data_IF_137954644305
#
_entry.id   IF_137954644305
#
_cell.length_a   1.000
_cell.length_b   1.000
_cell.length_c   1.000
_cell.angle_alpha   90.00
_cell.angle_beta   90.00
_cell.angle_gamma   90.00
#
_symmetry.space_group_name_H-M   'P 1'
#
loop_
_entity.id
_entity.type
_entity.pdbx_description
1 polymer ?
2 polymer ?
3 polymer ?
4 water ?
#
# COMPACT_ATOMS: atom_id res chain seq x y z
N UNK A 1 21.97 12.15 16.45
CA UNK A 1 20.65 11.99 17.12
C UNK A 1 19.93 10.74 16.60
N UNK A 2 19.59 9.83 17.51
CA UNK A 2 18.93 8.59 17.14
C UNK A 2 17.67 8.29 17.95
N UNK A 3 16.52 8.34 17.30
CA UNK A 3 15.25 8.03 17.95
C UNK A 3 15.14 6.50 18.01
N UNK A 4 15.03 5.95 19.21
CA UNK A 4 14.94 4.51 19.35
C UNK A 4 13.51 4.08 19.63
N UNK A 5 12.76 3.78 18.57
CA UNK A 5 11.37 3.36 18.70
C UNK A 5 11.23 1.89 19.05
N UNK A 6 10.41 1.62 20.05
CA UNK A 6 10.18 0.27 20.53
C UNK A 6 8.71 0.15 20.95
N UNK A 7 8.05 -1.01 20.67
CA UNK A 7 8.53 -2.23 20.02
C UNK A 7 8.45 -2.19 18.48
N UNK A 8 9.20 -3.09 17.84
CA UNK A 8 9.21 -3.16 16.37
C UNK A 8 7.90 -3.73 15.87
N UNK A 9 7.38 -4.70 16.61
CA UNK A 9 6.14 -5.36 16.28
C UNK A 9 5.25 -5.46 17.53
N UNK A 10 3.94 -5.49 17.33
CA UNK A 10 3.01 -5.56 18.43
C UNK A 10 1.66 -6.12 17.97
N UNK A 11 1.27 -7.22 18.59
CA UNK A 11 0.01 -7.90 18.29
C UNK A 11 -0.88 -7.69 19.51
N UNK A 12 -2.00 -7.00 19.34
CA UNK A 12 -2.90 -6.72 20.47
C UNK A 12 -4.37 -6.92 20.14
N UNK A 13 -5.15 -7.39 21.12
CA UNK A 13 -6.59 -7.66 20.96
C UNK A 13 -7.37 -6.36 20.79
N UNK A 14 -8.63 -6.46 20.37
CA UNK A 14 -9.45 -5.24 20.23
C UNK A 14 -9.89 -4.77 21.61
N UNK A 15 -10.15 -3.48 21.73
CA UNK A 15 -10.54 -2.94 23.02
C UNK A 15 -9.33 -2.66 23.89
N UNK A 16 -8.26 -3.45 23.72
CA UNK A 16 -7.02 -3.31 24.50
C UNK A 16 -6.40 -1.91 24.41
N UNK A 17 -5.43 -1.66 25.29
CA UNK A 17 -4.72 -0.39 25.34
C UNK A 17 -3.25 -0.58 25.00
N UNK A 18 -2.75 0.14 24.01
CA UNK A 18 -1.35 0.02 23.62
C UNK A 18 -0.61 1.35 23.70
N UNK A 19 0.71 1.22 23.93
CA UNK A 19 1.60 2.37 24.01
C UNK A 19 2.87 2.07 23.23
N UNK A 20 3.27 3.02 22.39
CA UNK A 20 4.48 2.89 21.59
C UNK A 20 5.43 3.97 22.10
N UNK A 21 6.68 3.60 22.36
CA UNK A 21 7.66 4.55 22.86
C UNK A 21 8.83 4.84 21.92
N UNK A 22 9.38 6.04 22.06
CA UNK A 22 10.52 6.48 21.27
C UNK A 22 11.49 7.15 22.20
N UNK A 23 12.69 6.57 22.34
CA UNK A 23 13.70 7.13 23.21
C UNK A 23 14.60 8.11 22.48
N UNK A 24 14.45 9.39 22.82
CA UNK A 24 15.25 10.45 22.21
C UNK A 24 16.69 10.32 22.73
N UNK A 25 17.63 10.19 21.81
CA UNK A 25 19.05 10.04 22.15
C UNK A 25 19.75 11.27 22.69
N UNK A 26 19.36 12.47 22.24
CA UNK A 26 20.01 13.69 22.69
C UNK A 26 19.08 14.78 23.18
N UNK A 27 17.87 14.43 23.59
CA UNK A 27 16.91 15.42 24.07
C UNK A 27 16.45 16.33 22.93
N UNK A 28 15.16 16.29 22.66
CA UNK A 28 14.55 17.06 21.59
C UNK A 28 13.41 17.98 22.05
N UNK A 29 13.15 18.01 23.35
CA UNK A 29 12.11 18.87 23.90
C UNK A 29 10.66 18.49 23.62
N UNK A 30 9.93 19.39 22.99
CA UNK A 30 8.52 19.16 22.67
C UNK A 30 8.29 18.98 21.18
N UNK A 31 9.40 18.91 20.44
CA UNK A 31 9.33 18.75 19.00
C UNK A 31 9.41 17.28 18.59
N UNK A 32 8.26 16.61 18.66
CA UNK A 32 8.13 15.21 18.28
C UNK A 32 6.71 14.87 17.89
N UNK A 33 6.52 14.53 16.63
CA UNK A 33 5.21 14.17 16.08
C UNK A 33 5.07 12.65 15.93
N UNK A 34 3.83 12.21 15.74
CA UNK A 34 3.55 10.79 15.55
C UNK A 34 2.72 10.66 14.29
N UNK A 35 3.24 9.90 13.32
CA UNK A 35 2.52 9.72 12.08
C UNK A 35 2.11 8.27 11.90
N UNK A 36 1.02 8.09 11.17
CA UNK A 36 0.47 6.77 10.91
C UNK A 36 0.37 6.46 9.43
N UNK A 37 0.91 5.29 9.05
CA UNK A 37 0.87 4.87 7.66
C UNK A 37 -0.07 3.67 7.55
N UNK A 38 -1.21 3.88 6.88
CA UNK A 38 -2.22 2.84 6.68
C UNK A 38 -1.67 1.85 5.67
N UNK A 39 -2.25 0.62 5.60
CA UNK A 39 -1.77 -0.38 4.64
C UNK A 39 -1.63 0.11 3.20
N UNK A 40 -2.56 0.96 2.76
CA UNK A 40 -2.55 1.51 1.40
C UNK A 40 -1.47 2.55 1.12
N UNK A 41 -0.59 2.77 2.08
CA UNK A 41 0.50 3.73 1.86
C UNK A 41 0.29 5.16 2.32
N UNK A 42 -0.97 5.59 2.40
CA UNK A 42 -1.33 6.94 2.84
C UNK A 42 -0.76 7.29 4.22
N UNK A 43 -0.29 8.54 4.35
CA UNK A 43 0.28 9.01 5.59
C UNK A 43 -0.55 10.12 6.21
N UNK A 44 -0.77 10.03 7.52
CA UNK A 44 -1.53 11.04 8.24
C UNK A 44 -0.88 11.23 9.61
N UNK A 45 -0.53 12.46 9.95
CA UNK A 45 0.07 12.75 11.26
C UNK A 45 -1.04 12.70 12.32
N UNK A 46 -0.81 11.95 13.38
CA UNK A 46 -1.80 11.86 14.45
C UNK A 46 -1.54 12.86 15.56
N UNK A 47 -0.34 12.81 16.13
CA UNK A 47 0.02 13.72 17.22
C UNK A 47 1.10 14.70 16.81
N UNK A 48 0.96 15.96 17.25
CA UNK A 48 1.97 16.98 16.98
C UNK A 48 2.37 17.65 18.30
N UNK A 49 3.56 18.27 18.31
CA UNK A 49 4.10 18.93 19.49
C UNK A 49 4.02 18.06 20.76
N UNK A 50 4.35 16.79 20.58
CA UNK A 50 4.37 15.80 21.65
C UNK A 50 3.05 15.27 22.21
N UNK A 51 2.09 16.15 22.46
CA UNK A 51 0.82 15.73 23.03
C UNK A 51 -0.45 16.24 22.36
N UNK A 52 -0.33 17.29 21.56
CA UNK A 52 -1.49 17.87 20.89
C UNK A 52 -1.97 17.04 19.71
N UNK A 53 -3.25 16.67 19.75
CA UNK A 53 -3.88 15.90 18.68
C UNK A 53 -4.25 16.79 17.51
N UNK A 54 -4.07 16.28 16.29
CA UNK A 54 -4.41 17.03 15.08
C UNK A 54 -5.93 17.05 14.91
N UNK A 55 -6.41 17.68 13.85
CA UNK A 55 -7.83 17.76 13.58
C UNK A 55 -8.39 16.37 13.26
N UNK A 56 -9.62 16.11 13.70
CA UNK A 56 -10.25 14.84 13.40
C UNK A 56 -9.75 13.55 14.02
N UNK A 57 -8.51 13.50 14.49
CA UNK A 57 -8.01 12.28 15.10
C UNK A 57 -8.75 11.98 16.41
N UNK A 58 -9.44 10.82 16.46
CA UNK A 58 -10.22 10.33 17.59
C UNK A 58 -9.58 10.50 18.97
N UNK A 59 -10.46 10.63 19.97
CA UNK A 59 -10.11 10.82 21.37
C UNK A 59 -9.23 9.74 22.01
N UNK A 60 -9.24 8.53 21.45
CA UNK A 60 -8.44 7.42 22.00
C UNK A 60 -6.93 7.54 21.75
N UNK A 61 -6.53 8.57 21.01
CA UNK A 61 -5.12 8.80 20.71
C UNK A 61 -4.52 9.89 21.61
N UNK A 62 -3.45 9.55 22.32
CA UNK A 62 -2.81 10.53 23.19
C UNK A 62 -1.29 10.52 23.10
N UNK A 63 -0.69 11.66 23.48
CA UNK A 63 0.75 11.78 23.46
C UNK A 63 1.24 12.32 24.78
N UNK A 64 2.45 11.93 25.17
CA UNK A 64 3.02 12.38 26.45
C UNK A 64 4.48 11.98 26.64
N UNK A 65 5.24 12.90 27.22
CA UNK A 65 6.66 12.69 27.50
C UNK A 65 6.82 12.19 28.93
N UNK A 66 7.99 11.64 29.22
CA UNK A 66 8.35 11.13 30.54
C UNK A 66 9.85 10.92 30.48
N UNK A 67 10.59 12.02 30.62
CA UNK A 67 12.04 11.96 30.54
C UNK A 67 12.44 12.00 29.08
N UNK A 68 13.31 11.08 28.66
CA UNK A 68 13.72 11.02 27.27
C UNK A 68 12.84 10.05 26.47
N UNK A 69 11.71 9.68 27.07
CA UNK A 69 10.76 8.75 26.46
C UNK A 69 9.43 9.38 26.07
N UNK A 70 9.20 9.47 24.77
CA UNK A 70 7.96 10.04 24.24
C UNK A 70 7.10 8.87 23.79
N UNK A 71 5.79 8.93 24.07
CA UNK A 71 4.90 7.84 23.73
C UNK A 71 3.53 8.19 23.21
N UNK A 72 3.05 7.35 22.30
CA UNK A 72 1.73 7.47 21.70
C UNK A 72 0.94 6.37 22.38
N UNK A 73 -0.32 6.66 22.73
CA UNK A 73 -1.13 5.66 23.42
C UNK A 73 -2.55 5.59 22.88
N UNK A 74 -3.06 4.37 22.74
CA UNK A 74 -4.42 4.14 22.27
C UNK A 74 -5.15 3.45 23.41
N UNK A 75 -6.13 4.16 23.99
CA UNK A 75 -6.93 3.66 25.11
C UNK A 75 -7.68 2.36 24.84
N UNK A 76 -8.32 2.28 23.68
CA UNK A 76 -9.03 1.07 23.27
C UNK A 76 -8.76 0.85 21.79
N UNK A 77 -8.16 -0.30 21.47
CA UNK A 77 -7.80 -0.62 20.10
C UNK A 77 -8.99 -1.02 19.22
N UNK A 78 -9.03 -0.46 18.01
CA UNK A 78 -10.08 -0.76 17.04
C UNK A 78 -9.48 -1.37 15.76
N UNK A 79 -10.33 -1.99 14.93
CA UNK A 79 -9.88 -2.60 13.69
C UNK A 79 -9.17 -1.62 12.75
N UNK A 80 -9.74 -0.41 12.64
CA UNK A 80 -9.20 0.65 11.78
C UNK A 80 -7.85 1.19 12.25
N UNK A 81 -7.36 0.71 13.39
CA UNK A 81 -6.08 1.16 13.93
C UNK A 81 -4.88 0.38 13.41
N UNK A 82 -5.17 -0.66 12.64
CA UNK A 82 -4.13 -1.50 12.03
C UNK A 82 -3.31 -0.65 11.08
N UNK A 83 -2.04 -0.44 11.41
CA UNK A 83 -1.16 0.38 10.59
C UNK A 83 0.27 0.34 11.10
N UNK A 84 1.12 1.19 10.53
CA UNK A 84 2.52 1.29 10.94
C UNK A 84 2.68 2.67 11.52
N UNK A 85 3.31 2.77 12.68
CA UNK A 85 3.48 4.08 13.32
C UNK A 85 4.94 4.49 13.46
N UNK A 86 5.21 5.75 13.14
CA UNK A 86 6.56 6.30 13.21
C UNK A 86 6.59 7.59 14.03
N UNK A 87 7.62 7.75 14.85
CA UNK A 87 7.76 8.97 15.64
C UNK A 87 8.72 9.90 14.91
N UNK A 88 8.32 11.15 14.70
CA UNK A 88 9.17 12.11 14.01
C UNK A 88 9.66 13.22 14.95
N UNK A 89 10.96 13.50 14.94
CA UNK A 89 11.51 14.57 15.76
C UNK A 89 11.96 15.70 14.83
N UNK A 90 11.49 16.90 15.12
CA UNK A 90 11.88 18.04 14.31
C UNK A 90 12.46 19.11 15.21
N UNK A 91 13.58 18.76 15.85
CA UNK A 91 14.26 19.69 16.75
C UNK A 91 15.60 20.05 16.15
N UNK A 92 16.39 19.05 15.79
CA UNK A 92 17.70 19.28 15.18
C UNK A 92 17.84 18.55 13.85
N UNK A 93 18.64 19.13 12.96
CA UNK A 93 18.90 18.58 11.65
C UNK A 93 19.99 17.52 11.71
N UNK A 94 19.83 16.40 10.97
CA UNK A 94 18.66 16.11 10.11
C UNK A 94 17.47 15.62 10.93
N UNK A 95 16.25 15.91 10.47
CA UNK A 95 15.07 15.44 11.18
C UNK A 95 15.08 13.91 11.19
N UNK A 96 14.56 13.30 12.24
CA UNK A 96 14.59 11.86 12.35
C UNK A 96 13.26 11.17 12.62
N UNK A 97 13.12 9.96 12.10
CA UNK A 97 11.95 9.12 12.29
C UNK A 97 12.45 7.91 13.10
N UNK A 98 11.56 7.28 13.86
CA UNK A 98 11.93 6.10 14.60
C UNK A 98 11.87 4.96 13.61
N UNK A 99 12.33 3.77 13.99
CA UNK A 99 12.29 2.63 13.08
C UNK A 99 10.86 2.23 12.71
N UNK A 100 9.88 2.72 13.46
CA UNK A 100 8.49 2.41 13.22
C UNK A 100 8.01 1.24 14.05
N UNK A 101 6.70 1.07 14.11
CA UNK A 101 6.08 -0.04 14.83
C UNK A 101 4.97 -0.57 13.92
N UNK A 102 4.98 -1.88 13.70
CA UNK A 102 3.96 -2.53 12.88
C UNK A 102 2.90 -3.06 13.86
N UNK A 103 1.73 -2.43 13.86
CA UNK A 103 0.65 -2.82 14.77
C UNK A 103 -0.36 -3.79 14.18
N UNK A 104 -0.29 -5.04 14.64
CA UNK A 104 -1.18 -6.11 14.19
C UNK A 104 -2.30 -6.31 15.19
N UNK A 105 -3.44 -6.80 14.71
CA UNK A 105 -4.61 -7.01 15.55
C UNK A 105 -4.99 -8.46 15.87
N UNK A 106 -4.91 -8.85 17.14
CA UNK A 106 -5.29 -10.19 17.55
C UNK A 106 -6.78 -10.29 17.29
N UNK A 107 -7.19 -11.42 16.75
CA UNK A 107 -8.58 -11.60 16.38
C UNK A 107 -8.96 -13.02 16.67
N UNK A 108 -10.25 -13.27 16.60
CA UNK A 108 -10.79 -14.58 16.84
C UNK A 108 -10.69 -15.43 15.55
N UNK A 109 -10.37 -16.72 15.65
CA UNK A 109 -10.26 -17.60 14.47
C UNK A 109 -11.47 -17.53 13.51
N UNK A 110 -11.18 -17.35 12.22
CA UNK A 110 -12.22 -17.26 11.20
C UNK A 110 -11.87 -18.12 10.02
N UNK A 111 -12.81 -18.98 9.61
CA UNK A 111 -12.61 -19.87 8.48
C UNK A 111 -12.82 -19.14 7.17
N UNK A 112 -12.04 -19.49 6.14
CA UNK A 112 -12.11 -18.88 4.81
C UNK A 112 -13.20 -19.39 3.88
N UNK A 113 -13.69 -18.48 3.03
CA UNK A 113 -14.68 -18.83 2.02
C UNK A 113 -13.77 -19.14 0.83
N UNK A 114 -13.95 -20.29 0.19
CA UNK A 114 -13.09 -20.62 -0.93
C UNK A 114 -13.75 -20.52 -2.30
N UNK A 115 -13.07 -19.91 -3.26
CA UNK A 115 -13.58 -19.77 -4.61
C UNK A 115 -12.54 -20.20 -5.65
N UNK A 116 -13.01 -20.71 -6.79
CA UNK A 116 -12.10 -21.12 -7.85
C UNK A 116 -12.47 -20.47 -9.17
N UNK A 117 -11.46 -19.98 -9.86
CA UNK A 117 -11.67 -19.30 -11.13
C UNK A 117 -10.95 -19.97 -12.29
N UNK A 118 -11.71 -20.36 -13.34
CA UNK A 118 -11.11 -21.01 -14.51
C UNK A 118 -10.46 -19.90 -15.35
N UNK A 119 -9.52 -20.26 -16.24
CA UNK A 119 -8.88 -19.24 -17.08
C UNK A 119 -9.89 -18.61 -18.01
N UNK A 120 -9.70 -17.32 -18.31
CA UNK A 120 -10.58 -16.62 -19.22
C UNK A 120 -10.23 -17.07 -20.64
N UNK A 121 -11.20 -17.06 -21.54
CA UNK A 121 -10.92 -17.46 -22.91
C UNK A 121 -9.96 -16.45 -23.55
N UNK A 122 -10.17 -15.18 -23.22
CA UNK A 122 -9.32 -14.09 -23.72
C UNK A 122 -7.83 -14.34 -23.45
N UNK A 123 -7.53 -15.13 -22.43
CA UNK A 123 -6.15 -15.44 -22.09
C UNK A 123 -5.73 -16.76 -22.72
N UNK A 124 -6.68 -17.67 -22.86
CA UNK A 124 -6.38 -18.97 -23.46
C UNK A 124 -5.82 -18.73 -24.84
N UNK A 125 -6.46 -17.84 -25.59
CA UNK A 125 -6.04 -17.48 -26.94
C UNK A 125 -4.63 -16.88 -26.94
N UNK A 126 -4.22 -16.34 -25.80
CA UNK A 126 -2.90 -15.74 -25.68
C UNK A 126 -1.82 -16.81 -25.55
N UNK A 127 -2.22 -18.04 -25.25
CA UNK A 127 -1.27 -19.13 -25.12
C UNK A 127 -0.99 -19.65 -23.72
N UNK A 128 -1.58 -19.01 -22.71
CA UNK A 128 -1.40 -19.41 -21.31
C UNK A 128 -2.73 -19.48 -20.59
N UNK A 129 -2.73 -20.14 -19.43
CA UNK A 129 -3.93 -20.28 -18.61
C UNK A 129 -3.59 -20.15 -17.13
N UNK A 130 -4.20 -19.13 -16.50
CA UNK A 130 -4.01 -18.88 -15.08
C UNK A 130 -5.25 -19.33 -14.29
N UNK A 131 -5.11 -20.36 -13.47
CA UNK A 131 -6.24 -20.80 -12.66
C UNK A 131 -6.04 -20.17 -11.28
N UNK A 132 -7.05 -19.41 -10.83
CA UNK A 132 -6.99 -18.74 -9.53
C UNK A 132 -7.88 -19.34 -8.44
N UNK A 133 -7.31 -19.48 -7.26
CA UNK A 133 -8.05 -19.99 -6.13
C UNK A 133 -8.10 -18.92 -5.04
N UNK A 134 -9.30 -18.46 -4.72
CA UNK A 134 -9.48 -17.42 -3.71
C UNK A 134 -9.94 -17.91 -2.34
N UNK A 135 -9.22 -17.47 -1.31
CA UNK A 135 -9.52 -17.80 0.09
C UNK A 135 -9.94 -16.46 0.70
N UNK A 136 -11.23 -16.20 0.75
CA UNK A 136 -11.69 -14.92 1.29
C UNK A 136 -11.99 -14.84 2.79
N UNK A 137 -11.54 -13.74 3.40
CA UNK A 137 -11.74 -13.40 4.81
C UNK A 137 -11.56 -14.48 5.88
N UNK A 138 -10.31 -14.74 6.26
CA UNK A 138 -10.01 -15.73 7.27
C UNK A 138 -8.98 -15.21 8.25
N UNK A 139 -8.74 -15.99 9.30
CA UNK A 139 -7.78 -15.65 10.33
C UNK A 139 -7.52 -16.93 11.11
N UNK A 140 -6.26 -17.23 11.46
CA UNK A 140 -5.02 -16.47 11.23
C UNK A 140 -4.44 -16.59 9.82
N UNK A 141 -3.31 -15.92 9.59
CA UNK A 141 -2.68 -15.91 8.27
C UNK A 141 -2.36 -17.26 7.64
N UNK A 142 -1.82 -18.20 8.43
CA UNK A 142 -1.46 -19.53 7.94
C UNK A 142 -2.59 -20.23 7.21
N UNK A 143 -2.25 -20.94 6.13
CA UNK A 143 -3.20 -21.68 5.31
C UNK A 143 -2.38 -22.54 4.36
N UNK A 144 -2.93 -23.67 3.95
CA UNK A 144 -2.22 -24.58 3.05
C UNK A 144 -3.08 -24.87 1.83
N UNK A 145 -2.80 -24.15 0.74
CA UNK A 145 -3.53 -24.33 -0.51
C UNK A 145 -2.74 -25.29 -1.41
N UNK A 146 -3.39 -26.34 -1.88
CA UNK A 146 -2.74 -27.32 -2.76
C UNK A 146 -3.51 -27.50 -4.06
N UNK A 147 -2.78 -27.56 -5.16
CA UNK A 147 -3.40 -27.74 -6.47
C UNK A 147 -3.34 -29.18 -6.96
N UNK A 148 -4.45 -29.64 -7.53
CA UNK A 148 -4.53 -31.00 -8.05
C UNK A 148 -5.21 -31.05 -9.41
N UNK A 149 -4.40 -31.35 -10.42
CA UNK A 149 -4.86 -31.46 -11.81
C UNK A 149 -5.05 -32.94 -12.11
N UNK A 150 -6.30 -33.36 -12.31
CA UNK A 150 -6.64 -34.77 -12.55
C UNK A 150 -6.11 -35.59 -11.39
N UNK A 151 -6.36 -35.09 -10.18
CA UNK A 151 -5.91 -35.72 -8.94
C UNK A 151 -4.38 -35.82 -8.84
N UNK A 152 -3.68 -35.12 -9.74
CA UNK A 152 -2.22 -35.10 -9.73
C UNK A 152 -1.73 -33.90 -8.92
N UNK A 153 -1.01 -34.17 -7.84
CA UNK A 153 -0.48 -33.14 -6.96
C UNK A 153 0.51 -32.24 -7.70
N UNK A 154 0.31 -30.93 -7.60
CA UNK A 154 1.17 -29.95 -8.24
C UNK A 154 2.32 -29.48 -7.36
N UNK A 155 3.32 -28.87 -7.99
CA UNK A 155 4.49 -28.36 -7.30
C UNK A 155 5.27 -27.42 -8.21
N UNK A 156 5.89 -26.41 -7.61
CA UNK A 156 6.67 -25.46 -8.36
C UNK A 156 5.96 -24.68 -9.46
N UNK A 157 4.65 -24.86 -9.63
CA UNK A 157 3.93 -24.13 -10.67
C UNK A 157 2.78 -23.22 -10.20
N UNK A 158 2.95 -22.62 -9.03
CA UNK A 158 1.95 -21.71 -8.49
C UNK A 158 2.57 -20.84 -7.41
N UNK A 159 2.09 -19.59 -7.34
CA UNK A 159 2.56 -18.63 -6.36
C UNK A 159 1.37 -17.96 -5.66
N UNK A 160 1.58 -17.62 -4.39
CA UNK A 160 0.56 -17.00 -3.55
C UNK A 160 0.79 -15.55 -3.18
N UNK A 161 -0.31 -14.86 -2.90
CA UNK A 161 -0.26 -13.47 -2.49
C UNK A 161 -1.27 -13.32 -1.36
N UNK A 162 -0.90 -12.56 -0.33
CA UNK A 162 -1.76 -12.33 0.82
C UNK A 162 -1.92 -10.84 1.08
N UNK A 163 -3.15 -10.41 1.37
CA UNK A 163 -3.45 -9.01 1.69
C UNK A 163 -3.09 -8.76 3.15
N UNK A 164 -2.92 -7.49 3.53
CA UNK A 164 -2.64 -7.20 4.93
C UNK A 164 -3.98 -7.25 5.66
N UNK A 165 -3.97 -7.16 6.99
CA UNK A 165 -5.22 -7.21 7.75
C UNK A 165 -6.25 -6.18 7.35
N UNK A 166 -7.49 -6.62 7.21
CA UNK A 166 -8.59 -5.75 6.81
C UNK A 166 -8.90 -4.70 7.86
N UNK A 167 -9.16 -3.48 7.42
CA UNK A 167 -9.46 -2.38 8.32
C UNK A 167 -10.75 -2.54 9.11
N UNK A 168 -11.66 -3.40 8.62
CA UNK A 168 -12.94 -3.60 9.30
C UNK A 168 -13.09 -4.85 10.14
N UNK A 169 -12.69 -6.00 9.59
CA UNK A 169 -12.82 -7.23 10.34
C UNK A 169 -11.49 -7.90 10.69
N UNK A 170 -10.39 -7.20 10.42
CA UNK A 170 -9.05 -7.68 10.74
C UNK A 170 -8.71 -9.08 10.16
N UNK A 171 -9.37 -9.47 9.08
CA UNK A 171 -9.11 -10.78 8.47
C UNK A 171 -8.09 -10.68 7.33
N UNK A 172 -7.72 -11.82 6.77
CA UNK A 172 -6.78 -11.88 5.65
C UNK A 172 -7.46 -12.57 4.47
N UNK A 173 -6.95 -12.28 3.27
CA UNK A 173 -7.44 -12.92 2.06
C UNK A 173 -6.21 -13.38 1.30
N UNK A 174 -6.32 -14.51 0.61
CA UNK A 174 -5.19 -15.06 -0.12
C UNK A 174 -5.55 -15.72 -1.46
N UNK A 175 -4.76 -15.42 -2.49
CA UNK A 175 -4.98 -16.00 -3.80
C UNK A 175 -3.81 -16.89 -4.17
N UNK A 176 -4.13 -18.04 -4.75
CA UNK A 176 -3.12 -18.98 -5.22
C UNK A 176 -3.38 -19.09 -6.71
N UNK A 177 -2.43 -18.63 -7.51
CA UNK A 177 -2.59 -18.67 -8.95
C UNK A 177 -1.73 -19.76 -9.58
N UNK A 178 -2.38 -20.77 -10.16
CA UNK A 178 -1.70 -21.86 -10.85
C UNK A 178 -1.61 -21.48 -12.33
N UNK A 179 -0.39 -21.31 -12.83
CA UNK A 179 -0.18 -20.92 -14.22
C UNK A 179 0.31 -22.07 -15.10
N UNK A 180 -0.32 -22.21 -16.28
CA UNK A 180 0.04 -23.26 -17.22
C UNK A 180 -0.04 -22.76 -18.66
N UNK A 181 0.50 -23.56 -19.57
CA UNK A 181 0.46 -23.23 -21.00
C UNK A 181 -0.90 -23.68 -21.53
N UNK A 182 -1.38 -23.05 -22.60
CA UNK A 182 -2.68 -23.44 -23.16
C UNK A 182 -2.69 -24.95 -23.41
N UNK A 183 -1.51 -25.51 -23.68
CA UNK A 183 -1.33 -26.93 -23.93
C UNK A 183 -1.80 -27.74 -22.74
N UNK A 184 -0.98 -27.76 -21.68
CA UNK A 184 -1.28 -28.50 -20.45
C UNK A 184 -2.73 -28.38 -19.99
N UNK A 185 -3.24 -27.15 -19.91
CA UNK A 185 -4.61 -26.92 -19.47
C UNK A 185 -5.64 -27.67 -20.33
N UNK A 186 -5.33 -27.84 -21.61
CA UNK A 186 -6.24 -28.54 -22.53
C UNK A 186 -6.13 -30.06 -22.45
N UNK A 187 -4.99 -30.55 -21.98
CA UNK A 187 -4.79 -31.99 -21.85
C UNK A 187 -5.69 -32.60 -20.78
N UNK A 188 -5.63 -32.02 -19.58
CA UNK A 188 -6.39 -32.48 -18.40
C UNK A 188 -7.80 -31.94 -18.23
N UNK A 189 -8.54 -32.51 -17.27
CA UNK A 189 -9.92 -32.07 -17.01
C UNK A 189 -10.26 -31.65 -15.57
N UNK A 190 -9.87 -32.46 -14.60
CA UNK A 190 -10.16 -32.18 -13.18
C UNK A 190 -9.22 -31.13 -12.55
N UNK A 191 -9.79 -29.97 -12.27
CA UNK A 191 -9.04 -28.87 -11.64
C UNK A 191 -9.60 -28.61 -10.25
N UNK A 192 -8.78 -28.91 -9.25
CA UNK A 192 -9.19 -28.75 -7.86
C UNK A 192 -8.23 -27.99 -6.97
N UNK A 193 -8.82 -27.14 -6.13
CA UNK A 193 -8.09 -26.33 -5.17
C UNK A 193 -8.40 -26.89 -3.78
N UNK A 194 -7.37 -27.22 -3.00
CA UNK A 194 -7.61 -27.77 -1.67
C UNK A 194 -7.06 -26.93 -0.51
N UNK A 195 -8.00 -26.29 0.20
CA UNK A 195 -7.67 -25.43 1.33
C UNK A 195 -7.67 -26.13 2.68
N UNK A 196 -6.70 -25.77 3.50
CA UNK A 196 -6.54 -26.32 4.83
C UNK A 196 -6.22 -25.17 5.75
N UNK A 197 -7.11 -24.92 6.71
CA UNK A 197 -6.94 -23.82 7.64
C UNK A 197 -7.33 -24.23 9.05
N UNK A 198 -6.87 -23.45 10.02
CA UNK A 198 -7.17 -23.68 11.44
C UNK A 198 -8.68 -23.70 11.67
N UNK A 199 -9.37 -22.78 11.00
CA UNK A 199 -10.81 -22.65 11.15
C UNK A 199 -11.69 -23.65 10.44
N UNK A 200 -11.09 -24.72 9.90
CA UNK A 200 -11.83 -25.77 9.21
C UNK A 200 -11.60 -27.12 9.88
N UNK A 201 -12.67 -27.86 10.09
CA UNK A 201 -12.60 -29.16 10.73
C UNK A 201 -12.05 -30.21 9.76
N UNK A 202 -12.24 -29.96 8.47
CA UNK A 202 -11.78 -30.84 7.40
C UNK A 202 -11.35 -29.95 6.24
N UNK A 203 -10.27 -30.32 5.55
CA UNK A 203 -9.80 -29.50 4.42
C UNK A 203 -10.91 -29.41 3.39
N UNK A 204 -11.15 -28.21 2.87
CA UNK A 204 -12.19 -27.96 1.87
C UNK A 204 -11.61 -28.02 0.46
N UNK A 205 -12.38 -28.55 -0.50
CA UNK A 205 -11.93 -28.65 -1.88
C UNK A 205 -12.95 -28.11 -2.87
N UNK A 206 -12.61 -27.00 -3.52
CA UNK A 206 -13.48 -26.39 -4.51
C UNK A 206 -12.89 -26.76 -5.88
N UNK A 207 -13.75 -27.16 -6.82
CA UNK A 207 -13.24 -27.55 -8.13
C UNK A 207 -14.20 -27.36 -9.29
N UNK A 208 -13.65 -27.46 -10.49
CA UNK A 208 -14.42 -27.33 -11.72
C UNK A 208 -13.82 -28.27 -12.75
N UNK A 209 -14.66 -28.76 -13.65
CA UNK A 209 -14.21 -29.63 -14.71
C UNK A 209 -14.34 -28.85 -16.00
N UNK A 210 -13.26 -28.85 -16.78
CA UNK A 210 -13.22 -28.13 -18.05
C UNK A 210 -14.40 -28.49 -19.01
N UNK B 1 -10.84 21.85 0.09
CA UNK B 1 -10.36 22.25 -1.25
C UNK B 1 -8.83 22.38 -1.36
N UNK B 2 -8.11 22.29 -0.25
CA UNK B 2 -6.65 22.40 -0.26
C UNK B 2 -5.93 21.06 -0.12
N UNK B 3 -5.03 20.78 -1.07
CA UNK B 3 -4.30 19.52 -1.09
C UNK B 3 -2.98 19.53 -1.87
N UNK B 4 -2.15 18.52 -1.62
CA UNK B 4 -0.85 18.38 -2.30
C UNK B 4 -0.89 17.20 -3.28
N UNK B 5 -0.91 17.50 -4.58
CA UNK B 5 -0.95 16.44 -5.60
C UNK B 5 0.41 16.20 -6.28
N UNK B 6 0.94 15.01 -6.07
CA UNK B 6 2.24 14.64 -6.63
C UNK B 6 2.22 14.02 -8.02
N UNK B 7 3.32 14.18 -8.75
CA UNK B 7 3.46 13.65 -10.10
C UNK B 7 3.28 12.15 -10.12
N UNK B 8 3.06 11.59 -11.31
CA UNK B 8 2.83 10.16 -11.41
C UNK B 8 4.05 9.27 -11.30
N UNK B 9 3.80 8.01 -10.95
CA UNK B 9 4.85 7.01 -10.81
C UNK B 9 5.59 6.90 -12.13
N UNK B 10 6.90 6.65 -12.06
CA UNK B 10 7.69 6.56 -13.25
C UNK B 10 8.96 5.73 -13.11
N UNK B 11 9.47 5.26 -14.24
CA UNK B 11 10.69 4.47 -14.31
C UNK B 11 11.77 5.35 -14.90
N UNK B 12 13.00 5.19 -14.42
CA UNK B 12 14.12 5.98 -14.93
C UNK B 12 15.40 5.12 -14.96
N UNK B 13 16.22 5.35 -15.99
CA UNK B 13 17.48 4.61 -16.17
C UNK B 13 18.52 5.04 -15.13
N UNK B 14 19.44 4.13 -14.76
CA UNK B 14 20.46 4.49 -13.77
C UNK B 14 21.35 5.57 -14.32
N UNK B 15 22.08 6.25 -13.45
CA UNK B 15 22.96 7.32 -13.89
C UNK B 15 22.22 8.57 -14.33
N UNK B 16 20.93 8.43 -14.62
CA UNK B 16 20.11 9.56 -15.05
C UNK B 16 19.65 10.45 -13.90
N UNK B 17 18.77 11.38 -14.22
CA UNK B 17 18.20 12.31 -13.25
C UNK B 17 16.70 12.38 -13.44
N UNK B 18 15.99 12.68 -12.36
CA UNK B 18 14.55 12.83 -12.43
C UNK B 18 14.16 14.07 -11.64
N UNK B 19 12.98 14.59 -11.93
CA UNK B 19 12.50 15.78 -11.25
C UNK B 19 11.07 15.57 -10.81
N UNK B 20 10.91 15.09 -9.58
CA UNK B 20 9.59 14.85 -9.00
C UNK B 20 8.93 16.19 -8.70
N UNK B 21 7.61 16.23 -8.72
CA UNK B 21 6.88 17.46 -8.44
C UNK B 21 5.87 17.28 -7.31
N UNK B 22 5.36 18.40 -6.81
CA UNK B 22 4.39 18.44 -5.71
C UNK B 22 3.65 19.76 -5.84
N UNK B 23 2.47 19.72 -6.47
CA UNK B 23 1.68 20.94 -6.68
C UNK B 23 0.64 21.16 -5.60
N UNK B 24 0.77 22.32 -4.95
CA UNK B 24 -0.12 22.74 -3.88
C UNK B 24 -1.40 23.28 -4.50
N UNK B 25 -2.54 22.97 -3.89
CA UNK B 25 -3.81 23.42 -4.41
C UNK B 25 -4.69 23.88 -3.25
N UNK B 26 -5.35 25.02 -3.43
CA UNK B 26 -6.24 25.55 -2.40
C UNK B 26 -5.53 26.42 -1.37
N UNK B 27 -4.33 26.86 -1.71
CA UNK B 27 -3.52 27.71 -0.85
C UNK B 27 -2.20 28.05 -1.54
N UNK B 28 -1.59 29.17 -1.15
CA UNK B 28 -0.32 29.58 -1.73
C UNK B 28 0.79 28.79 -1.06
N UNK B 29 1.61 28.12 -1.87
CA UNK B 29 2.69 27.27 -1.37
C UNK B 29 3.74 27.93 -0.47
N UNK B 30 4.01 29.23 -0.64
CA UNK B 30 4.99 29.88 0.20
C UNK B 30 4.53 30.11 1.63
N UNK B 31 3.23 29.93 1.90
CA UNK B 31 2.73 30.12 3.25
C UNK B 31 3.11 28.94 4.14
N UNK B 32 3.96 28.06 3.61
CA UNK B 32 4.39 26.86 4.35
C UNK B 32 5.79 26.37 4.00
N UNK B 33 6.27 25.42 4.80
CA UNK B 33 7.56 24.76 4.59
C UNK B 33 7.18 23.44 3.89
N UNK B 34 7.87 23.11 2.79
CA UNK B 34 7.57 21.86 2.08
C UNK B 34 8.70 20.85 2.26
N UNK B 35 8.37 19.73 2.91
CA UNK B 35 9.34 18.66 3.17
C UNK B 35 9.24 17.52 2.17
N UNK B 36 10.35 16.79 2.02
CA UNK B 36 10.41 15.64 1.13
C UNK B 36 10.91 14.42 1.88
N UNK B 37 10.09 13.37 1.89
CA UNK B 37 10.41 12.15 2.61
C UNK B 37 10.46 10.93 1.67
N UNK B 38 11.48 10.10 1.86
CA UNK B 38 11.72 8.93 1.04
C UNK B 38 11.44 7.63 1.79
N UNK B 39 10.99 6.59 1.08
CA UNK B 39 10.71 5.29 1.70
C UNK B 39 11.04 4.09 0.82
N UNK B 40 12.17 3.45 1.08
CA UNK B 40 12.60 2.27 0.31
C UNK B 40 11.65 1.13 0.62
N UNK B 41 11.37 0.26 -0.38
CA UNK B 41 10.46 -0.88 -0.19
C UNK B 41 10.73 -1.64 1.09
N UNK B 42 9.67 -1.89 1.86
CA UNK B 42 9.75 -2.63 3.14
C UNK B 42 10.70 -1.95 4.13
N UNK B 43 10.72 -0.62 4.12
CA UNK B 43 11.59 0.16 4.98
C UNK B 43 10.89 1.33 5.66
N UNK B 44 11.65 2.05 6.50
CA UNK B 44 11.12 3.18 7.21
C UNK B 44 11.25 4.50 6.46
N UNK B 45 10.57 5.53 6.97
CA UNK B 45 10.60 6.86 6.36
C UNK B 45 11.92 7.56 6.64
N UNK B 46 12.35 8.40 5.69
CA UNK B 46 13.60 9.14 5.81
C UNK B 46 13.36 10.56 5.35
N UNK B 47 13.91 11.51 6.09
CA UNK B 47 13.77 12.91 5.73
C UNK B 47 14.88 13.28 4.75
N UNK B 48 14.51 13.89 3.63
CA UNK B 48 15.47 14.29 2.60
C UNK B 48 15.89 15.75 2.75
N UNK B 49 14.90 16.62 2.95
CA UNK B 49 15.18 18.04 3.10
C UNK B 49 13.90 18.84 3.04
N UNK B 50 13.99 20.15 3.28
CA UNK B 50 12.81 21.01 3.24
C UNK B 50 13.08 22.36 2.59
N UNK B 51 12.07 22.91 1.93
CA UNK B 51 12.23 24.20 1.26
C UNK B 51 11.27 25.29 1.76
N UNK B 52 11.74 26.53 1.70
CA UNK B 52 10.96 27.70 2.07
C UNK B 52 10.75 28.37 0.71
N UNK B 53 9.69 27.96 -0.03
CA UNK B 53 9.39 28.50 -1.36
C UNK B 53 9.41 30.01 -1.49
N UNK B 54 9.20 30.68 -0.36
CA UNK B 54 9.20 32.14 -0.30
C UNK B 54 10.48 32.71 -0.89
N UNK B 55 11.61 32.11 -0.53
CA UNK B 55 12.92 32.55 -1.01
C UNK B 55 13.77 31.41 -1.56
N UNK B 56 13.22 30.20 -1.51
CA UNK B 56 13.90 29.03 -2.02
C UNK B 56 14.98 28.45 -1.13
N UNK B 57 15.06 28.96 0.10
CA UNK B 57 16.06 28.50 1.04
C UNK B 57 15.78 27.04 1.39
N UNK B 58 16.81 26.20 1.24
CA UNK B 58 16.69 24.77 1.50
C UNK B 58 17.64 24.21 2.55
N UNK B 59 17.15 23.22 3.31
CA UNK B 59 17.93 22.51 4.34
C UNK B 59 17.83 21.02 3.99
N UNK B 60 18.95 20.30 4.08
CA UNK B 60 18.98 18.88 3.73
C UNK B 60 19.55 17.92 4.79
N UNK B 61 19.26 16.64 4.61
CA UNK B 61 19.77 15.59 5.47
C UNK B 61 21.18 15.38 4.89
N UNK B 62 22.16 15.02 5.72
CA UNK B 62 23.53 14.80 5.22
C UNK B 62 23.69 13.83 4.05
N UNK B 63 23.12 12.63 4.17
CA UNK B 63 23.25 11.64 3.10
C UNK B 63 22.66 12.03 1.75
N UNK B 64 21.61 12.85 1.73
CA UNK B 64 20.97 13.27 0.48
C UNK B 64 21.52 14.55 -0.15
N UNK B 65 22.33 15.30 0.58
CA UNK B 65 22.86 16.57 0.10
C UNK B 65 23.67 16.58 -1.20
N UNK B 66 24.27 15.46 -1.55
CA UNK B 66 25.05 15.41 -2.78
C UNK B 66 24.29 14.87 -3.98
N UNK B 67 22.99 14.61 -3.79
CA UNK B 67 22.14 14.05 -4.84
C UNK B 67 20.83 14.83 -5.00
N UNK B 68 20.27 15.28 -3.88
CA UNK B 68 19.01 16.01 -3.92
C UNK B 68 19.19 17.51 -4.10
N UNK B 69 18.19 18.14 -4.71
CA UNK B 69 18.16 19.57 -4.96
C UNK B 69 16.70 19.96 -5.01
N UNK B 70 16.18 20.48 -3.92
CA UNK B 70 14.78 20.87 -3.86
C UNK B 70 14.60 22.30 -4.34
N UNK B 71 13.53 22.57 -5.09
CA UNK B 71 13.27 23.93 -5.61
C UNK B 71 11.77 24.20 -5.61
N UNK B 72 11.38 25.38 -6.07
CA UNK B 72 9.96 25.72 -6.12
C UNK B 72 9.66 26.80 -7.15
N UNK B 73 8.39 26.91 -7.51
CA UNK B 73 7.94 27.91 -8.46
C UNK B 73 6.66 28.52 -7.91
N UNK B 74 6.83 29.60 -7.15
CA UNK B 74 5.73 30.30 -6.51
C UNK B 74 4.51 30.46 -7.43
N UNK B 75 4.76 30.90 -8.65
CA UNK B 75 3.69 31.11 -9.64
C UNK B 75 2.96 29.81 -10.00
N UNK B 76 3.74 28.76 -10.27
CA UNK B 76 3.18 27.45 -10.59
C UNK B 76 2.61 26.78 -9.34
N UNK B 77 2.94 27.34 -8.18
CA UNK B 77 2.51 26.83 -6.89
C UNK B 77 2.98 25.40 -6.67
N UNK B 78 4.17 25.10 -7.18
CA UNK B 78 4.77 23.76 -7.09
C UNK B 78 6.18 23.71 -6.50
N UNK B 79 6.47 22.59 -5.83
CA UNK B 79 7.78 22.35 -5.22
C UNK B 79 8.33 21.11 -5.90
N UNK B 80 9.60 21.15 -6.31
CA UNK B 80 10.19 20.00 -6.98
C UNK B 80 11.36 19.43 -6.21
N UNK B 81 11.54 18.12 -6.34
CA UNK B 81 12.65 17.39 -5.72
C UNK B 81 13.46 16.84 -6.91
N UNK B 82 14.71 17.26 -7.04
CA UNK B 82 15.54 16.81 -8.16
C UNK B 82 16.66 15.87 -7.74
N UNK B 83 16.64 14.64 -8.25
CA UNK B 83 17.66 13.64 -7.94
C UNK B 83 18.60 13.40 -9.12
N UNK B 84 19.90 13.45 -8.86
CA UNK B 84 20.92 13.24 -9.90
C UNK B 84 21.64 11.93 -9.69
N UNK B 85 22.29 11.42 -10.74
CA UNK B 85 23.03 10.16 -10.66
C UNK B 85 22.21 9.07 -9.95
N UNK B 86 21.11 8.68 -10.56
CA UNK B 86 20.21 7.67 -10.01
C UNK B 86 20.76 6.25 -9.99
N UNK B 87 20.42 5.52 -8.93
CA UNK B 87 20.84 4.13 -8.77
C UNK B 87 19.71 3.32 -8.14
N UNK B 88 19.97 2.03 -7.95
CA UNK B 88 19.01 1.10 -7.35
C UNK B 88 18.59 1.52 -5.93
N UNK B 89 19.48 2.21 -5.22
CA UNK B 89 19.18 2.66 -3.87
C UNK B 89 18.17 3.83 -3.87
N UNK B 90 17.86 4.35 -5.06
CA UNK B 90 16.89 5.44 -5.18
C UNK B 90 15.48 4.97 -5.53
N UNK B 91 15.29 3.66 -5.67
CA UNK B 91 13.97 3.12 -5.97
C UNK B 91 13.25 3.16 -4.63
N UNK B 92 12.18 3.94 -4.58
CA UNK B 92 11.39 4.09 -3.37
C UNK B 92 10.26 5.06 -3.67
N UNK B 93 9.33 5.20 -2.73
CA UNK B 93 8.26 6.17 -2.93
C UNK B 93 8.60 7.45 -2.14
N UNK B 94 8.50 8.58 -2.83
CA UNK B 94 8.79 9.90 -2.28
C UNK B 94 7.52 10.67 -1.95
N UNK B 95 7.44 11.16 -0.71
CA UNK B 95 6.27 11.91 -0.24
C UNK B 95 6.55 13.38 0.04
N UNK B 96 5.59 14.26 -0.25
CA UNK B 96 5.79 15.66 0.09
C UNK B 96 4.77 16.01 1.16
N UNK B 97 5.28 16.53 2.28
CA UNK B 97 4.42 16.91 3.39
C UNK B 97 4.45 18.41 3.62
N UNK B 98 3.30 18.97 3.97
CA UNK B 98 3.19 20.41 4.22
C UNK B 98 3.54 20.79 5.66
N UNK B 99 4.23 21.91 5.82
CA UNK B 99 4.60 22.41 7.12
C UNK B 99 4.04 23.82 7.26
N UNK B 100 2.72 23.91 7.38
CA UNK B 100 2.02 25.19 7.48
C UNK B 100 2.31 25.99 8.74
N UNK B 101 1.92 27.27 8.70
CA UNK B 101 2.11 28.17 9.84
C UNK B 101 1.28 27.65 11.00
N UNK B 102 -0.03 27.54 10.78
CA UNK B 102 -0.92 27.00 11.79
C UNK B 102 -0.67 25.50 11.76
N UNK B 103 0.18 25.03 12.68
CA UNK B 103 0.56 23.62 12.77
C UNK B 103 -0.59 22.63 12.55
N UNK B 104 -1.79 23.05 12.92
CA UNK B 104 -2.99 22.22 12.79
C UNK B 104 -3.39 21.96 11.33
N UNK B 105 -2.84 22.76 10.41
CA UNK B 105 -3.14 22.64 8.99
C UNK B 105 -2.17 21.80 8.14
N UNK B 106 -1.45 20.88 8.76
CA UNK B 106 -0.49 20.05 8.03
C UNK B 106 -1.09 18.74 7.52
N UNK B 107 -0.70 18.38 6.30
CA UNK B 107 -1.16 17.15 5.65
C UNK B 107 -0.10 16.65 4.65
N UNK B 108 -0.21 15.40 4.22
CA UNK B 108 0.75 14.84 3.27
C UNK B 108 0.20 14.52 1.88
N UNK B 109 1.11 14.27 0.95
CA UNK B 109 0.74 13.89 -0.41
C UNK B 109 0.74 12.37 -0.55
N UNK B 110 0.03 11.88 -1.58
CA UNK B 110 -0.11 10.43 -1.86
C UNK B 110 1.22 9.68 -2.08
N UNK B 111 2.22 10.37 -2.62
CA UNK B 111 3.50 9.75 -2.87
C UNK B 111 3.75 9.53 -4.34
N UNK B 112 5.02 9.37 -4.70
CA UNK B 112 5.40 9.15 -6.08
C UNK B 112 6.38 8.01 -6.15
N UNK B 113 5.91 6.87 -6.63
CA UNK B 113 6.74 5.68 -6.77
C UNK B 113 7.73 5.85 -7.93
N UNK B 114 9.02 5.72 -7.63
CA UNK B 114 10.07 5.86 -8.61
C UNK B 114 10.93 4.61 -8.72
N UNK B 115 10.82 3.88 -9.83
CA UNK B 115 11.63 2.69 -10.01
C UNK B 115 12.81 3.00 -10.94
N UNK B 116 14.02 2.70 -10.46
CA UNK B 116 15.24 2.92 -11.23
C UNK B 116 15.69 1.57 -11.80
N UNK B 117 15.52 1.37 -13.11
CA UNK B 117 15.90 0.10 -13.74
C UNK B 117 16.51 0.25 -15.12
N UNK B 118 17.25 -0.78 -15.52
CA UNK B 118 17.87 -0.82 -16.84
C UNK B 118 16.85 -1.25 -17.89
N UNK B 119 15.77 -1.87 -17.44
CA UNK B 119 14.69 -2.33 -18.32
C UNK B 119 13.72 -1.25 -18.80
N UNK B 120 12.63 -1.67 -19.44
CA UNK B 120 11.66 -0.73 -19.97
C UNK B 120 10.28 -1.00 -19.41
N UNK B 121 9.39 -0.01 -19.52
CA UNK B 121 8.04 -0.16 -19.00
C UNK B 121 7.17 -1.06 -19.84
N UNK B 122 6.30 -1.81 -19.17
CA UNK B 122 5.40 -2.70 -19.84
C UNK B 122 4.02 -2.69 -19.18
N UNK B 123 3.04 -2.16 -19.91
CA UNK B 123 1.68 -2.10 -19.42
C UNK B 123 1.17 -3.52 -19.18
N UNK B 124 0.10 -3.68 -18.39
CA UNK B 124 -0.40 -5.04 -18.15
C UNK B 124 -1.47 -5.54 -19.11
N UNK B 125 -1.72 -6.85 -19.03
CA UNK B 125 -2.73 -7.53 -19.82
C UNK B 125 -3.81 -7.87 -18.78
N UNK B 126 -5.03 -7.37 -18.98
CA UNK B 126 -6.08 -7.63 -18.02
C UNK B 126 -7.12 -8.67 -18.42
N UNK B 127 -7.06 -9.85 -17.82
CA UNK B 127 -8.01 -10.91 -18.11
C UNK B 127 -9.02 -10.92 -16.98
N UNK B 128 -10.30 -11.16 -17.25
CA UNK B 128 -11.35 -11.19 -16.23
C UNK B 128 -11.43 -12.51 -15.49
N UNK B 129 -11.88 -12.46 -14.25
CA UNK B 129 -12.05 -13.67 -13.46
C UNK B 129 -13.55 -13.82 -13.28
N UNK B 130 -14.16 -14.59 -14.17
CA UNK B 130 -15.59 -14.81 -14.19
C UNK B 130 -16.20 -15.35 -12.89
N UNK B 131 -17.43 -14.92 -12.56
CA UNK B 131 -18.17 -15.34 -11.36
C UNK B 131 -18.37 -16.85 -11.25
N UNK B 132 -19.57 -17.34 -11.60
CA UNK B 132 -19.92 -18.77 -11.52
C UNK B 132 -19.49 -19.46 -10.20
N UNK B 133 -19.78 -18.78 -9.08
CA UNK B 133 -19.43 -19.26 -7.75
C UNK B 133 -20.68 -19.36 -6.84
N UNK B 134 -20.62 -20.25 -5.86
CA UNK B 134 -21.74 -20.44 -4.92
C UNK B 134 -21.32 -20.44 -3.44
N UNK B 135 -21.86 -19.50 -2.67
CA UNK B 135 -21.59 -19.38 -1.24
C UNK B 135 -22.66 -18.56 -0.53
N UNK B 136 -23.86 -19.15 -0.41
CA UNK B 136 -24.97 -18.50 0.27
C UNK B 136 -25.39 -17.14 -0.26
N UNK B 137 -25.64 -17.04 -1.56
CA UNK B 137 -26.04 -15.78 -2.16
C UNK B 137 -24.90 -14.81 -2.37
N UNK B 138 -23.67 -15.25 -2.13
CA UNK B 138 -22.48 -14.42 -2.31
C UNK B 138 -21.57 -15.03 -3.39
N UNK B 139 -21.25 -14.21 -4.39
CA UNK B 139 -20.40 -14.64 -5.51
C UNK B 139 -19.19 -13.74 -5.68
N UNK B 140 -18.03 -14.36 -5.87
CA UNK B 140 -16.76 -13.65 -6.07
C UNK B 140 -16.40 -13.49 -7.54
N UNK B 141 -15.78 -12.37 -7.87
CA UNK B 141 -15.36 -12.10 -9.23
C UNK B 141 -14.15 -11.17 -9.21
N UNK B 142 -13.50 -10.96 -10.35
CA UNK B 142 -12.34 -10.10 -10.36
C UNK B 142 -11.61 -9.89 -11.67
N UNK B 143 -10.36 -9.47 -11.55
CA UNK B 143 -9.50 -9.20 -12.68
C UNK B 143 -8.08 -9.61 -12.38
N UNK B 144 -7.49 -10.37 -13.30
CA UNK B 144 -6.11 -10.81 -13.20
C UNK B 144 -5.31 -9.78 -13.98
N UNK B 145 -4.43 -9.05 -13.31
CA UNK B 145 -3.59 -8.03 -13.94
C UNK B 145 -2.21 -8.63 -14.14
N UNK B 146 -2.00 -9.18 -15.34
CA UNK B 146 -0.77 -9.90 -15.66
C UNK B 146 0.33 -9.21 -16.49
N UNK B 147 1.57 -9.63 -16.24
CA UNK B 147 2.79 -9.16 -16.93
C UNK B 147 2.95 -7.67 -17.15
N UNK B 148 3.42 -6.95 -16.14
CA UNK B 148 3.61 -5.50 -16.25
C UNK B 148 4.84 -5.11 -15.48
N UNK B 149 5.32 -3.90 -15.73
CA UNK B 149 6.51 -3.41 -15.06
C UNK B 149 6.77 -1.95 -15.40
N UNK B 150 7.23 -1.17 -14.41
CA UNK B 150 7.49 -1.59 -13.03
C UNK B 150 6.21 -1.41 -12.21
N UNK B 151 6.36 -1.18 -10.91
CA UNK B 151 5.22 -0.93 -10.04
C UNK B 151 4.97 0.59 -10.07
N UNK B 152 3.74 1.02 -9.73
CA UNK B 152 2.64 0.17 -9.32
C UNK B 152 1.46 0.22 -10.28
N UNK B 153 0.47 -0.61 -10.00
CA UNK B 153 -0.77 -0.66 -10.77
C UNK B 153 -1.86 -0.30 -9.76
N UNK B 154 -2.92 0.35 -10.20
CA UNK B 154 -3.99 0.70 -9.27
C UNK B 154 -5.30 0.21 -9.85
N UNK B 155 -5.98 -0.65 -9.10
CA UNK B 155 -7.26 -1.19 -9.53
C UNK B 155 -8.43 -0.61 -8.75
N UNK B 156 -9.45 -0.16 -9.46
CA UNK B 156 -10.67 0.36 -8.84
C UNK B 156 -11.83 -0.37 -9.52
N UNK B 157 -13.04 -0.24 -8.98
CA UNK B 157 -14.19 -0.91 -9.57
C UNK B 157 -15.37 0.03 -9.82
N UNK B 158 -15.96 -0.10 -10.99
CA UNK B 158 -17.08 0.72 -11.40
C UNK B 158 -16.71 2.18 -11.18
N UNK B 159 -15.53 2.52 -11.67
CA UNK B 159 -14.97 3.86 -11.55
C UNK B 159 -14.95 4.42 -10.13
N UNK B 160 -14.99 3.51 -9.15
CA UNK B 160 -14.94 3.90 -7.76
C UNK B 160 -16.22 3.71 -6.97
N UNK B 161 -17.29 3.28 -7.63
CA UNK B 161 -18.57 3.08 -6.95
C UNK B 161 -18.63 1.79 -6.13
N UNK B 162 -17.81 0.81 -6.48
CA UNK B 162 -17.79 -0.45 -5.74
C UNK B 162 -16.53 -0.46 -4.88
N UNK B 163 -16.73 -0.65 -3.58
CA UNK B 163 -15.63 -0.65 -2.63
C UNK B 163 -15.78 -1.76 -1.60
N UNK B 164 -17.03 -2.06 -1.25
CA UNK B 164 -17.32 -3.09 -0.27
C UNK B 164 -16.94 -4.46 -0.77
N UNK B 165 -15.97 -5.06 -0.08
CA UNK B 165 -15.53 -6.40 -0.44
C UNK B 165 -14.38 -6.47 -1.41
N UNK B 166 -13.92 -5.32 -1.90
CA UNK B 166 -12.81 -5.29 -2.85
C UNK B 166 -11.47 -5.64 -2.21
N UNK B 167 -10.82 -6.67 -2.74
CA UNK B 167 -9.52 -7.11 -2.25
C UNK B 167 -8.50 -7.11 -3.38
N UNK B 168 -7.60 -6.14 -3.39
CA UNK B 168 -6.56 -6.07 -4.41
C UNK B 168 -5.30 -6.60 -3.79
N UNK B 169 -4.82 -7.72 -4.31
CA UNK B 169 -3.60 -8.33 -3.78
C UNK B 169 -2.30 -7.64 -4.16
N UNK B 170 -1.27 -7.82 -3.34
CA UNK B 170 0.01 -7.19 -3.66
C UNK B 170 0.62 -7.94 -4.85
N UNK B 171 1.32 -7.20 -5.70
CA UNK B 171 1.95 -7.75 -6.88
C UNK B 171 2.97 -8.80 -6.53
N UNK B 172 2.97 -9.90 -7.28
CA UNK B 172 3.91 -10.97 -7.07
C UNK B 172 4.94 -10.90 -8.23
N UNK B 173 6.19 -11.27 -7.95
CA UNK B 173 7.23 -11.23 -8.97
C UNK B 173 7.29 -12.55 -9.71
N UNK B 174 7.36 -12.48 -11.03
CA UNK B 174 7.41 -13.69 -11.85
C UNK B 174 8.77 -14.12 -12.42
N UNK B 175 8.76 -15.31 -13.01
CA UNK B 175 9.95 -15.90 -13.63
C UNK B 175 10.53 -14.97 -14.69
N UNK B 176 9.65 -14.27 -15.41
CA UNK B 176 10.07 -13.31 -16.42
C UNK B 176 10.61 -12.01 -15.79
N UNK B 177 10.49 -11.89 -14.47
CA UNK B 177 10.97 -10.68 -13.81
C UNK B 177 9.94 -9.58 -14.00
N UNK B 178 8.72 -9.98 -14.36
CA UNK B 178 7.59 -9.08 -14.56
C UNK B 178 6.59 -9.28 -13.40
N UNK B 179 5.87 -8.22 -13.04
CA UNK B 179 4.89 -8.32 -11.95
C UNK B 179 3.53 -8.73 -12.43
N UNK B 180 2.75 -9.28 -11.51
CA UNK B 180 1.41 -9.72 -11.79
C UNK B 180 0.59 -9.75 -10.48
N UNK B 181 -0.63 -9.26 -10.54
CA UNK B 181 -1.53 -9.23 -9.38
C UNK B 181 -2.95 -9.46 -9.85
N UNK B 182 -3.85 -9.63 -8.90
CA UNK B 182 -5.28 -9.83 -9.19
C UNK B 182 -6.07 -9.09 -8.14
N UNK B 183 -7.21 -8.56 -8.55
CA UNK B 183 -8.08 -7.83 -7.67
C UNK B 183 -9.41 -8.57 -7.68
N UNK B 184 -9.95 -8.89 -6.51
CA UNK B 184 -11.23 -9.57 -6.45
C UNK B 184 -12.25 -8.74 -5.69
N UNK B 185 -13.47 -9.24 -5.63
CA UNK B 185 -14.54 -8.57 -4.92
C UNK B 185 -15.72 -9.52 -4.82
N UNK B 186 -16.40 -9.48 -3.69
CA UNK B 186 -17.57 -10.32 -3.49
C UNK B 186 -18.80 -9.44 -3.62
N UNK B 187 -19.83 -10.00 -4.24
CA UNK B 187 -21.09 -9.30 -4.43
C UNK B 187 -22.17 -10.37 -4.29
N UNK B 188 -23.43 -9.95 -4.07
CA UNK B 188 -24.51 -10.93 -3.92
C UNK B 188 -24.85 -11.50 -5.30
N UNK B 189 -24.87 -12.82 -5.41
CA UNK B 189 -25.17 -13.47 -6.69
C UNK B 189 -26.48 -13.01 -7.33
N UNK B 190 -27.41 -12.54 -6.49
CA UNK B 190 -28.71 -12.07 -6.97
C UNK B 190 -28.59 -10.84 -7.87
N UNK B 191 -27.50 -10.09 -7.74
CA UNK B 191 -27.30 -8.89 -8.55
C UNK B 191 -26.41 -9.13 -9.77
N UNK B 192 -26.00 -10.37 -9.98
CA UNK B 192 -25.14 -10.71 -11.11
C UNK B 192 -25.71 -10.37 -12.48
N UNK B 193 -26.96 -10.77 -12.70
CA UNK B 193 -27.62 -10.52 -13.96
C UNK B 193 -28.20 -9.14 -14.21
N UNK B 194 -27.89 -8.17 -13.35
CA UNK B 194 -28.42 -6.84 -13.54
C UNK B 194 -27.38 -5.74 -13.39
N UNK B 195 -26.42 -5.93 -12.48
CA UNK B 195 -25.36 -4.95 -12.27
C UNK B 195 -24.16 -5.24 -13.17
N UNK B 196 -23.54 -4.16 -13.67
CA UNK B 196 -22.38 -4.26 -14.56
C UNK B 196 -21.08 -4.07 -13.77
N UNK B 197 -20.30 -5.14 -13.67
CA UNK B 197 -19.02 -5.10 -12.96
C UNK B 197 -17.81 -4.91 -13.86
N UNK B 198 -17.19 -3.76 -13.71
CA UNK B 198 -16.03 -3.40 -14.50
C UNK B 198 -14.91 -3.03 -13.55
N UNK B 199 -13.69 -3.50 -13.82
CA UNK B 199 -12.55 -3.14 -13.01
C UNK B 199 -11.71 -2.13 -13.82
N UNK B 200 -11.12 -1.16 -13.12
CA UNK B 200 -10.32 -0.14 -13.79
C UNK B 200 -8.87 -0.21 -13.36
N UNK B 201 -8.03 -0.72 -14.26
CA UNK B 201 -6.59 -0.85 -14.01
C UNK B 201 -5.87 0.38 -14.57
N UNK B 202 -4.81 0.80 -13.89
CA UNK B 202 -4.04 1.94 -14.32
C UNK B 202 -2.56 1.74 -14.01
N UNK B 203 -1.72 1.91 -15.03
CA UNK B 203 -0.29 1.74 -14.87
C UNK B 203 0.36 3.02 -15.39
N UNK B 204 0.61 3.96 -14.47
CA UNK B 204 1.22 5.25 -14.82
C UNK B 204 2.54 5.17 -15.57
N UNK B 205 3.47 4.32 -15.11
CA UNK B 205 4.76 4.21 -15.80
C UNK B 205 4.70 4.01 -17.31
N UNK B 206 3.65 3.36 -17.79
CA UNK B 206 3.52 3.10 -19.22
C UNK B 206 2.30 3.75 -19.85
N UNK B 207 1.65 4.64 -19.12
CA UNK B 207 0.45 5.34 -19.58
C UNK B 207 -0.61 4.45 -20.19
N UNK B 208 -0.99 3.40 -19.47
CA UNK B 208 -2.04 2.52 -19.96
C UNK B 208 -3.22 2.51 -18.99
N UNK B 209 -4.41 2.43 -19.55
CA UNK B 209 -5.64 2.39 -18.77
C UNK B 209 -6.53 1.34 -19.40
N UNK B 210 -6.93 0.34 -18.62
CA UNK B 210 -7.76 -0.72 -19.15
C UNK B 210 -9.03 -0.89 -18.34
N UNK B 211 -10.16 -1.10 -19.03
CA UNK B 211 -11.45 -1.30 -18.38
C UNK B 211 -12.00 -2.62 -18.89
N UNK B 212 -11.87 -3.68 -18.11
CA UNK B 212 -12.38 -4.98 -18.50
C UNK B 212 -13.68 -5.30 -17.78
N UNK B 213 -14.69 -5.70 -18.57
CA UNK B 213 -16.00 -6.08 -18.02
C UNK B 213 -15.99 -7.55 -17.63
N UNK B 214 -16.40 -7.85 -16.41
CA UNK B 214 -16.43 -9.22 -15.92
C UNK B 214 -17.88 -9.69 -16.00
N UNK B 215 -18.13 -10.70 -16.83
CA UNK B 215 -19.48 -11.23 -17.01
C UNK B 215 -19.69 -12.60 -16.38
N UNK B 216 -20.88 -12.84 -15.80
CA UNK B 216 -21.29 -14.08 -15.13
C UNK B 216 -20.72 -15.40 -15.64
N UNK B 217 -21.20 -15.87 -16.78
CA UNK B 217 -20.70 -17.14 -17.30
C UNK B 217 -19.35 -16.94 -17.96
N UNK C 1 7.49 26.99 18.68
CA UNK C 1 8.87 26.49 18.45
C UNK C 1 8.89 25.06 17.89
N UNK C 2 9.29 24.92 16.63
CA UNK C 2 9.35 23.62 15.99
C UNK C 2 10.61 23.49 15.15
N UNK C 3 10.42 23.22 13.86
CA UNK C 3 11.49 23.07 12.86
C UNK C 3 10.85 22.52 11.58
N UNK C 4 9.66 21.94 11.77
CA UNK C 4 8.87 21.36 10.71
C UNK C 4 7.99 22.45 10.10
N UNK C 5 7.49 23.33 10.97
CA UNK C 5 6.62 24.40 10.53
C UNK C 5 7.33 25.70 10.21
N UNK C 6 6.65 26.57 9.48
CA UNK C 6 7.20 27.86 9.12
C UNK C 6 6.91 28.86 10.26
N UNK C 7 7.97 29.42 10.87
CA UNK C 7 7.86 30.38 11.97
C UNK C 7 7.25 31.71 11.53
N UNK C 8 7.69 32.22 10.38
CA UNK C 8 7.20 33.47 9.83
C UNK C 8 5.92 33.29 9.05
N UNK C 9 5.73 34.14 8.04
CA UNK C 9 4.56 34.15 7.15
C UNK C 9 3.26 34.58 7.83
#
# INVERSE_FOLDING_TARGET
>A
LVMTQTPSSLSASLGERVSLTCRASQDIGNNLNWIQQKPDGTIKRLIYATSSLDSGVPKRFSGSRSGSDYSLTISSLESEDFADYYCLQHDTFPLTFGGGTKLEIKRTVAAPSVFIFPPSDEQLKSGTASVVCLLNNFYPREAKVQWKVDNALQSGNSQESVTEQDSKDSTYSLSSTLTLSKADYEKHKVYACEVTHQGLSSPVTKSFNR
>B
VQLLEQSGAELVKPGASVKLSCTASGFNIEDSYIHWVKQRPEQGLEWIGRIDPEDGETKYAPKFQGKATITADTSSNTAYLHLRRLTSEDTAIYYCGRGAYYIKEDFWGQGTTLTVSSASTKGPSVFPLAPSSKAGGTAALGCLVKDYFPEPVTVSWNSGALTSGVHTFPAVLQSSGLYSLSSVVTVPSSSLGTQTYICNVNHKPSNTKVDKKVEPA
>C
HGQWNKPSK
#
